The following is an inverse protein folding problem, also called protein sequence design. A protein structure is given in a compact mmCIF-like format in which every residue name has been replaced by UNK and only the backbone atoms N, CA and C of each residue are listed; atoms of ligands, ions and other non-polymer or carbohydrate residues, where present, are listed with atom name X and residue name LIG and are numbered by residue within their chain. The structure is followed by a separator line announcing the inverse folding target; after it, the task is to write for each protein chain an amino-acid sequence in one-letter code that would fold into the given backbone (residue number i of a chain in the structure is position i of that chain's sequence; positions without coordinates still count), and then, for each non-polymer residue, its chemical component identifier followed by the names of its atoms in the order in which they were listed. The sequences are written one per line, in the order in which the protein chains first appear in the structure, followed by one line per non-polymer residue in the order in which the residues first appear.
data_IF_461586581881
#
_entry.id   IF_461586581881
#
_cell.length_a   1.000
_cell.length_b   1.000
_cell.length_c   1.000
_cell.angle_alpha   90.00
_cell.angle_beta   90.00
_cell.angle_gamma   90.00
#
_symmetry.space_group_name_H-M   'P 1'
#
loop_
_entity.id
_entity.type
_entity.pdbx_description
1 polymer ?
#
# COMPACT_ATOMS: atom_id res chain seq x y z
N UNK A 1 14.78 23.40 3.18
CA UNK A 1 13.71 23.12 3.82
C UNK A 1 13.12 22.13 3.61
N UNK A 2 13.15 21.68 5.14
CA UNK A 2 12.56 19.90 5.59
C UNK A 2 11.04 20.50 5.48
N UNK A 3 10.22 19.69 4.63
CA UNK A 3 8.54 19.63 4.87
C UNK A 3 8.23 18.59 5.43
N UNK A 4 7.44 18.93 6.58
CA UNK A 4 6.61 17.12 7.44
C UNK A 4 5.38 17.51 6.84
N UNK A 5 5.09 16.16 6.63
CA UNK A 5 3.79 15.95 6.47
C UNK A 5 3.01 15.49 7.39
N UNK A 6 1.99 15.94 8.43
CA UNK A 6 1.41 15.59 9.30
C UNK A 6 0.64 14.31 8.58
N UNK A 7 0.65 13.34 8.54
CA UNK A 7 -0.66 11.86 7.78
C UNK A 7 -1.96 12.12 9.26
N UNK A 8 -3.35 11.87 8.71
CA UNK A 8 -4.23 12.33 9.52
C UNK A 8 -4.18 10.26 10.14
N UNK A 9 -4.34 9.75 11.11
CA UNK A 9 -4.19 8.94 11.81
C UNK A 9 -4.88 7.78 10.99
N UNK A 10 -3.80 6.41 10.68
CA UNK A 10 -4.53 5.80 9.75
C UNK A 10 -4.00 3.87 10.84
N UNK A 11 -5.50 3.02 10.34
CA UNK A 11 -5.45 1.64 10.63
C UNK A 11 -4.52 1.22 9.63
N UNK A 12 -3.07 0.16 9.86
CA UNK A 12 -2.38 0.20 9.05
C UNK A 12 -2.41 -1.74 9.05
N UNK A 13 -2.64 -2.60 7.94
CA UNK A 13 -2.96 -3.89 7.78
C UNK A 13 -1.57 -4.52 6.91
N UNK A 14 -0.92 -5.35 7.37
CA UNK A 14 0.35 -5.71 6.31
C UNK A 14 -0.12 -7.44 6.74
N UNK A 15 -0.61 -7.65 5.17
CA UNK A 15 -0.43 -9.13 4.60
C UNK A 15 -1.67 -10.27 5.70
N UNK A 16 -2.69 -8.64 5.97
CA UNK A 16 -4.15 -8.58 6.88
C UNK A 16 -3.95 -9.00 8.03
N UNK A 17 -2.39 -9.00 8.63
CA UNK A 17 -2.07 -8.51 9.77
C UNK A 17 -2.28 -6.83 10.42
N UNK A 18 -2.43 -6.97 11.54
CA UNK A 18 -2.40 -4.99 12.05
C UNK A 18 -1.10 -4.83 12.33
N UNK A 19 -0.94 -3.93 11.93
CA UNK A 19 0.73 -3.24 11.88
C UNK A 19 0.67 -2.05 12.83
N UNK A 20 1.94 -1.54 13.67
CA UNK A 20 1.52 -0.43 14.31
C UNK A 20 2.81 0.46 13.27
N UNK A 21 2.98 0.18 11.98
CA UNK A 21 3.37 1.34 10.79
C UNK A 21 2.79 2.51 11.00
N UNK A 22 1.60 2.30 11.45
CA UNK A 22 0.87 3.94 11.15
C UNK A 22 1.74 5.13 12.42
N UNK A 23 2.15 4.23 13.00
CA UNK A 23 2.42 5.03 14.22
C UNK A 23 4.06 5.41 14.34
N UNK A 24 4.99 4.66 13.75
CA UNK A 24 6.27 4.71 13.16
C UNK A 24 6.83 5.78 12.54
N UNK A 25 6.29 6.64 11.70
CA UNK A 25 6.68 7.69 11.49
C UNK A 25 7.43 8.90 12.25
N UNK A 26 6.99 8.89 13.26
CA UNK A 26 7.46 10.01 14.60
C UNK A 26 9.07 9.63 14.73
N UNK A 27 8.87 7.90 14.75
CA UNK A 27 10.24 7.48 14.76
C UNK A 27 11.49 7.68 13.96
N UNK A 28 11.02 7.52 12.57
CA UNK A 28 11.64 7.61 11.39
C UNK A 28 11.50 8.48 10.93
N UNK A 29 11.40 9.95 11.55
CA UNK A 29 11.94 11.50 11.27
C UNK A 29 12.83 11.76 12.29
N UNK A 30 12.81 11.13 13.92
CA UNK A 30 13.48 11.78 14.80
C UNK A 30 15.13 11.43 14.83
N UNK A 31 15.59 10.06 14.38
CA UNK A 31 17.18 9.82 14.68
C UNK A 31 17.71 9.30 14.11
N UNK A 32 16.82 8.32 12.64
CA UNK A 32 18.30 8.22 11.72
C UNK A 32 18.36 9.29 10.33
N UNK A 33 19.55 9.57 10.58
CA UNK A 33 19.49 10.25 9.28
C UNK A 33 19.13 9.67 7.72
N UNK A 34 18.54 8.15 8.08
CA UNK A 34 18.35 7.53 6.84
C UNK A 34 16.94 6.66 7.24
N UNK A 35 16.23 5.77 6.26
CA UNK A 35 15.53 4.95 6.56
C UNK A 35 15.56 4.17 5.32
N UNK A 36 16.15 2.90 6.31
CA UNK A 36 16.20 1.78 5.22
C UNK A 36 15.33 1.17 4.81
N UNK A 37 14.74 0.33 3.17
CA UNK A 37 13.70 0.12 2.82
C UNK A 37 12.94 -0.82 3.59
N UNK A 38 13.57 -1.82 4.31
CA UNK A 38 13.00 -2.53 5.09
C UNK A 38 12.18 -1.72 6.27
N UNK A 39 12.27 -0.35 6.56
CA UNK A 39 11.94 -0.18 7.61
C UNK A 39 10.13 0.30 7.20
N UNK A 40 10.03 0.36 5.60
CA UNK A 40 9.03 0.62 4.94
C UNK A 40 8.10 -0.35 4.75
N UNK A 41 6.93 -0.37 5.91
CA UNK A 41 6.05 -1.80 5.55
C UNK A 41 6.95 -2.98 5.87
N UNK A 42 7.89 -3.27 6.38
CA UNK A 42 8.52 -4.62 6.96
C UNK A 42 9.49 -5.22 5.07
N UNK A 43 9.04 -4.26 4.06
CA UNK A 43 9.39 -4.58 2.86
C UNK A 43 8.53 -4.57 2.19
N UNK A 44 8.94 -5.96 0.86
CA UNK A 44 7.70 -6.25 -0.33
C UNK A 44 6.63 -7.33 0.51
N UNK A 45 5.42 -6.57 0.58
CA UNK A 45 4.06 -7.33 0.90
C UNK A 45 3.53 -7.88 0.20
N UNK A 46 2.60 -8.51 0.02
CA UNK A 46 1.34 -9.12 -0.86
C UNK A 46 0.02 -8.34 -0.75
N UNK A 47 -0.28 -7.34 0.19
CA UNK A 47 -1.28 -6.88 0.34
C UNK A 47 -1.05 -5.56 1.69
N UNK A 48 -1.15 -4.39 1.51
CA UNK A 48 -1.10 -3.46 2.40
C UNK A 48 -2.49 -2.64 2.69
N UNK A 49 -3.16 -2.71 3.67
CA UNK A 49 -4.36 -2.18 3.54
C UNK A 49 -4.37 -0.75 4.96
N UNK A 50 -5.03 0.58 4.43
CA UNK A 50 -4.50 1.30 4.95
C UNK A 50 -6.21 1.92 5.27
N UNK A 51 -6.77 2.26 5.89
CA UNK A 51 -8.18 2.96 6.59
C UNK A 51 -7.99 3.84 7.41
N UNK A 52 -8.00 5.05 6.95
CA UNK A 52 -8.19 6.75 7.33
C UNK A 52 -9.24 6.76 8.35
N UNK A 53 -10.54 5.79 8.41
CA UNK A 53 -11.72 6.04 9.15
C UNK A 53 -12.78 7.13 8.34
N UNK A 54 -12.13 7.96 7.37
CA UNK A 54 -12.69 8.87 6.79
C UNK A 54 -13.62 8.55 5.83
N UNK A 55 -14.90 8.83 5.16
CA UNK A 55 -15.58 8.80 4.52
C UNK A 55 -15.36 9.03 3.43
N UNK A 56 -15.61 8.65 1.67
CA UNK A 56 -14.89 8.51 0.62
C UNK A 56 -14.98 7.21 -0.15
N UNK A 57 -13.59 7.71 -1.10
CA UNK A 57 -13.93 6.50 -2.51
C UNK A 57 -12.53 5.61 -1.53
N UNK A 58 -12.94 4.21 -1.69
CA UNK A 58 -11.78 3.18 -1.76
C UNK A 58 -11.13 3.00 -2.68
N UNK A 59 -9.61 3.04 -2.78
CA UNK A 59 -8.84 3.02 -4.02
C UNK A 59 -8.09 1.77 -3.89
N UNK A 60 -8.00 0.63 -5.25
CA UNK A 60 -6.96 -0.19 -5.38
C UNK A 60 -5.87 0.25 -5.89
N UNK A 61 -4.63 0.04 -5.44
CA UNK A 61 -3.34 0.14 -6.18
C UNK A 61 -2.46 -1.06 -6.67
N UNK A 62 -1.98 -1.59 -7.42
CA UNK A 62 -0.97 -2.18 -8.65
C UNK A 62 0.28 -1.52 -8.36
N UNK A 63 0.95 -2.00 -7.28
CA UNK A 63 2.69 -1.51 -7.65
C UNK A 63 3.39 -2.25 -7.15
N UNK A 64 4.96 -2.29 -7.56
CA UNK A 64 5.67 -2.57 -6.96
C UNK A 64 6.86 -2.37 -5.89
N UNK A 65 8.03 -2.14 -5.53
CA UNK A 65 8.54 -1.66 -4.33
C UNK A 65 8.71 0.10 -4.34
N UNK A 66 8.43 0.22 -5.76
CA UNK A 66 8.55 1.76 -6.01
C UNK A 66 7.48 2.64 -5.19
N UNK A 67 6.49 1.93 -5.19
CA UNK A 67 5.05 3.02 -4.98
C UNK A 67 5.30 3.05 -2.71
N UNK A 68 5.96 2.15 -2.14
CA UNK A 68 6.05 2.19 -0.93
C UNK A 68 6.24 3.55 0.31
N UNK A 69 7.07 4.15 -0.65
CA UNK A 69 7.42 5.57 -0.41
C UNK A 69 6.34 6.29 -0.31
N UNK A 70 5.14 6.32 -1.12
CA UNK A 70 3.87 7.22 -1.37
C UNK A 70 2.68 6.74 -0.70
N UNK A 71 2.44 5.40 -0.58
CA UNK A 71 1.81 4.98 -0.28
C UNK A 71 0.83 5.80 0.76
N UNK A 72 1.07 6.36 1.90
CA UNK A 72 0.27 6.55 3.17
C UNK A 72 -0.17 8.33 2.16
N UNK A 73 1.00 8.88 1.03
CA UNK A 73 0.51 9.85 1.18
C UNK A 73 -1.05 10.03 -0.10
N UNK A 74 -1.09 8.97 -0.77
CA UNK A 74 -2.29 8.65 -1.07
C UNK A 74 -3.01 8.23 -0.72
N UNK A 75 -2.89 7.48 0.33
CA UNK A 75 -4.02 6.76 1.53
C UNK A 75 -4.57 8.12 1.78
N UNK A 76 -3.81 8.98 2.30
CA UNK A 76 -4.45 10.27 3.11
C UNK A 76 -5.75 10.94 2.20
N UNK A 77 -5.98 10.12 0.92
CA UNK A 77 -6.81 10.96 0.32
C UNK A 77 -8.34 10.04 0.46
N UNK A 78 -8.80 8.67 0.71
CA UNK A 78 -9.13 8.25 0.37
C UNK A 78 -9.54 7.56 1.82
N UNK A 79 -10.71 6.81 1.99
CA UNK A 79 -11.53 6.36 2.97
C UNK A 79 -10.46 4.88 3.26
N UNK A 80 -9.87 4.23 2.18
CA UNK A 80 -9.39 3.17 2.33
C UNK A 80 -8.41 2.54 0.92
N UNK A 81 -7.03 2.16 1.10
CA UNK A 81 -6.77 2.65 0.43
C UNK A 81 -5.79 0.51 0.55
N UNK A 82 -6.54 -0.41 -0.57
CA UNK A 82 -5.71 -1.39 -0.68
C UNK A 82 -4.86 -1.18 -1.73
N UNK A 83 -3.32 -1.48 -1.32
CA UNK A 83 -1.91 -1.88 -2.28
C UNK A 83 -1.57 -3.46 -2.49
N UNK A 84 -1.47 -3.73 -3.51
CA UNK A 84 -1.27 -5.21 -4.09
C UNK A 84 -0.26 -5.25 -4.89
N UNK A 85 0.51 -6.08 -4.69
CA UNK A 85 1.73 -6.57 -5.48
C UNK A 85 1.95 -8.04 -5.98
N UNK A 86 1.27 -8.02 -6.80
CA UNK A 86 0.92 -9.47 -7.86
C UNK A 86 1.77 -9.88 -7.86
N UNK A 87 3.26 -9.85 -7.45
CA UNK A 87 4.53 -10.76 -7.50
C UNK A 87 4.25 -11.57 -6.14
N UNK A 88 3.93 -10.59 -4.78
CA UNK A 88 4.05 -11.99 -3.56
C UNK A 88 2.31 -11.88 -3.28
N UNK A 89 1.43 -11.39 -3.78
CA UNK A 89 0.39 -11.70 -3.02
C UNK A 89 -0.33 -13.47 -3.02
N UNK A 90 0.29 -13.99 -4.26
CA UNK A 90 0.23 -16.02 -4.49
C UNK A 90 1.19 -16.66 -3.56
N UNK A 91 2.55 -16.08 -4.06
CA UNK A 91 3.34 -16.67 -2.58
C UNK A 91 2.78 -16.56 -1.14
N UNK A 92 2.53 -15.13 -0.97
CA UNK A 92 1.91 -15.18 0.53
C UNK A 92 0.30 -15.35 0.98
N UNK A 93 -0.72 -15.48 0.14
CA UNK A 93 -1.72 -16.21 0.58
C UNK A 93 -2.01 -17.36 0.05
N UNK A 94 -1.35 -18.00 -1.12
CA UNK A 94 -1.40 -18.94 -1.64
C UNK A 94 -2.55 -19.49 -2.91
N UNK A 95 -3.34 -17.64 -3.26
CA UNK A 95 -4.10 -18.25 -3.98
C UNK A 95 -3.69 -16.97 -5.17
N UNK A 96 -4.27 -17.11 -6.31
CA UNK A 96 -4.19 -16.00 -7.36
C UNK A 96 -5.04 -14.80 -6.78
N UNK A 97 -4.33 -13.82 -7.31
CA UNK A 97 -5.40 -12.54 -7.28
C UNK A 97 -6.52 -12.54 -7.84
N UNK A 98 -7.80 -12.45 -7.93
CA UNK A 98 -9.25 -12.06 -8.23
C UNK A 98 -9.27 -10.77 -8.36
N UNK A 99 -9.09 -10.12 -9.43
CA UNK A 99 -10.01 -8.96 -9.28
C UNK A 99 -10.93 -8.67 -9.13
N UNK A 100 -11.87 -8.92 -10.07
CA UNK A 100 -13.58 -8.68 -10.10
C UNK A 100 -14.23 -9.47 -8.51
N UNK A 101 -13.88 -10.18 -7.95
CA UNK A 101 -14.24 -10.70 -6.39
C UNK A 101 -13.58 -9.76 -5.21
N UNK A 102 -12.26 -8.66 -5.69
CA UNK A 102 -11.84 -8.39 -5.25
C UNK A 102 -12.28 -6.64 -4.93
N UNK A 103 -12.71 -6.03 -6.12
CA UNK A 103 -13.07 -4.76 -6.40
C UNK A 103 -14.19 -4.87 -5.98
N UNK A 104 -15.30 -5.75 -5.96
CA UNK A 104 -16.77 -6.18 -5.28
C UNK A 104 -16.50 -6.39 -3.81
N UNK A 105 -16.22 -7.07 -2.78
CA UNK A 105 -15.57 -7.06 -1.52
C UNK A 105 -15.06 -6.16 -1.13
N UNK A 106 -14.19 -5.15 -1.64
CA UNK A 106 -13.79 -4.02 -0.54
C UNK A 106 -14.22 -2.29 -1.51
N UNK A 107 -15.84 -2.59 -2.28
CA UNK A 107 -16.41 -1.70 -3.09
C UNK A 107 -15.22 -0.21 -3.49
N UNK A 108 -14.28 -1.01 -4.32
CA UNK A 108 -13.35 -0.31 -5.05
C UNK A 108 -13.80 0.90 -5.87
N UNK A 109 -13.85 1.87 -6.39
CA UNK A 109 -14.29 2.63 -7.12
C UNK A 109 -13.22 2.77 -7.92
N UNK A 110 -11.72 3.02 -7.57
CA UNK A 110 -10.60 3.33 -8.36
C UNK A 110 -9.99 2.14 -8.42
N UNK A 111 -8.98 2.46 -8.74
CA UNK A 111 -7.44 1.48 -9.52
C UNK A 111 -6.07 2.43 -9.78
N UNK A 112 -5.49 2.03 -9.17
CA UNK A 112 -4.14 2.91 -9.63
C UNK A 112 -3.16 2.17 -9.97
N UNK A 113 -2.01 2.36 -11.62
CA UNK A 113 -0.76 1.49 -11.22
C UNK A 113 0.20 2.44 -11.25
N UNK A 114 0.85 1.44 -10.28
CA UNK A 114 2.27 2.35 -10.12
C UNK A 114 3.44 1.44 -9.86
N UNK A 115 4.32 1.68 -10.73
CA UNK A 115 5.59 1.06 -11.35
C UNK A 115 6.49 1.55 -12.08
N UNK A 116 7.77 1.04 -12.28
CA UNK A 116 8.86 0.86 -13.41
C UNK A 116 8.12 0.28 -14.92
N UNK A 117 8.87 0.72 -15.97
CA UNK A 117 8.26 0.41 -17.34
C UNK A 117 8.18 -1.52 -17.06
N UNK A 118 8.91 -1.78 -16.65
CA UNK A 118 9.01 -3.42 -16.28
C UNK A 118 7.47 -4.43 -15.75
N UNK A 119 7.00 -3.30 -14.99
CA UNK A 119 6.26 -3.84 -13.80
C UNK A 119 5.07 -3.74 -14.71
N UNK A 120 4.73 -2.67 -16.22
CA UNK A 120 3.39 -2.96 -17.27
C UNK A 120 3.08 -4.33 -18.15
N UNK A 121 5.11 -4.80 -17.92
CA UNK A 121 5.15 -5.94 -19.06
C UNK A 121 5.23 -6.91 -18.58
N UNK A 122 4.79 -7.66 -16.76
CA UNK A 122 4.64 -8.58 -15.85
C UNK A 122 3.30 -9.30 -16.92
N UNK A 123 3.38 -10.66 -16.76
CA UNK A 123 2.35 -11.79 -17.21
C UNK A 123 1.28 -11.62 -16.46
N UNK A 124 1.12 -10.93 -15.51
CA UNK A 124 0.13 -10.60 -14.37
C UNK A 124 -0.83 -10.07 -14.89
N UNK A 125 -0.51 -8.99 -15.70
CA UNK A 125 -1.28 -7.85 -16.35
C UNK A 125 -1.81 -8.14 -17.99
N UNK A 126 -0.76 -9.19 -18.39
CA UNK A 126 -1.41 -9.57 -19.94
C UNK A 126 -2.50 -10.54 -19.59
N UNK A 127 -3.57 -10.23 -19.64
CA UNK A 127 -4.95 -11.04 -20.49
C UNK A 127 -4.75 -11.09 -21.73
#
# INVERSE_FOLDING_TARGET
TIYSFDFPPMEIQVDRVESDYGMQDELLRGELGWVSYGGVYGGDNGEVIFDTGKDGDNILIFGNSYDNAILKLLASHFSKTYSIDLRNYEHTFGEKFDFDSYVREHDISKVLFIGDISFYTMSEFMI
#
